data_IF_905168489385
#
_entry.id   IF_905168489385
#
_cell.length_a   1.000
_cell.length_b   1.000
_cell.length_c   1.000
_cell.angle_alpha   90.00
_cell.angle_beta   90.00
_cell.angle_gamma   90.00
#
_symmetry.space_group_name_H-M   'P 1'
#
loop_
_entity.id
_entity.type
_entity.pdbx_description
1 polymer ?
#
# COMPACT_ATOMS: atom_id res chain seq x y z
N UNK A 1 16.03 -20.05 -26.85
CA UNK A 1 16.18 -19.51 -25.62
C UNK A 1 16.83 -20.37 -24.45
N UNK A 2 17.37 -20.08 -23.34
CA UNK A 2 17.89 -21.29 -22.13
C UNK A 2 16.69 -21.27 -21.49
N UNK A 3 16.53 -21.95 -20.44
CA UNK A 3 15.41 -22.15 -19.42
C UNK A 3 15.98 -21.08 -18.42
N UNK A 4 16.97 -20.56 -18.02
CA UNK A 4 17.54 -19.56 -17.19
C UNK A 4 17.03 -17.88 -18.26
N UNK A 5 16.95 -17.78 -19.00
CA UNK A 5 16.25 -16.32 -19.50
C UNK A 5 15.14 -16.27 -19.30
N UNK A 6 14.41 -17.23 -19.61
CA UNK A 6 12.98 -17.45 -19.44
C UNK A 6 12.64 -17.27 -17.79
N UNK A 7 13.09 -17.58 -16.64
CA UNK A 7 13.23 -17.62 -15.58
C UNK A 7 13.45 -16.09 -14.95
N UNK A 8 14.54 -15.57 -15.19
CA UNK A 8 15.00 -13.90 -14.95
C UNK A 8 13.76 -13.09 -15.75
N UNK A 9 13.15 -13.34 -17.09
CA UNK A 9 12.13 -13.04 -17.27
C UNK A 9 10.58 -13.00 -16.10
N UNK A 10 10.45 -14.04 -16.14
CA UNK A 10 9.54 -14.53 -15.30
C UNK A 10 9.43 -13.70 -13.65
N UNK A 11 10.66 -13.81 -13.35
CA UNK A 11 11.22 -13.07 -11.74
C UNK A 11 10.81 -11.33 -12.04
N UNK A 12 11.36 -11.16 -12.96
CA UNK A 12 11.44 -9.50 -13.54
C UNK A 12 9.57 -8.72 -13.37
N UNK A 13 8.84 -10.02 -13.92
CA UNK A 13 7.33 -9.94 -14.33
C UNK A 13 6.98 -9.82 -12.96
N UNK A 14 7.28 -10.64 -12.33
CA UNK A 14 6.57 -11.11 -10.99
C UNK A 14 6.77 -9.60 -10.22
N UNK A 15 7.98 -9.31 -9.77
CA UNK A 15 8.54 -8.22 -9.54
C UNK A 15 7.71 -6.49 -10.22
N UNK A 16 7.34 -6.53 -10.97
CA UNK A 16 6.92 -5.58 -11.79
C UNK A 16 5.14 -5.31 -11.03
N UNK A 17 4.46 -6.60 -10.92
CA UNK A 17 3.14 -6.70 -11.13
C UNK A 17 2.99 -6.94 -9.56
N UNK A 18 3.81 -7.26 -8.54
CA UNK A 18 3.71 -7.18 -7.08
C UNK A 18 3.88 -5.91 -6.87
N UNK A 19 4.68 -4.75 -7.57
CA UNK A 19 5.01 -3.59 -6.97
C UNK A 19 3.85 -2.37 -7.67
N UNK A 20 3.25 -3.26 -8.87
CA UNK A 20 1.89 -2.39 -9.22
C UNK A 20 0.63 -2.16 -8.53
N UNK A 21 0.53 -3.55 -8.03
CA UNK A 21 -0.37 -4.22 -7.13
C UNK A 21 -0.34 -3.35 -5.56
N UNK A 22 0.65 -3.69 -5.21
CA UNK A 22 0.65 -3.06 -3.93
C UNK A 22 0.67 -1.42 -3.85
N UNK A 23 1.23 -0.70 -4.97
CA UNK A 23 1.45 0.62 -5.10
C UNK A 23 -0.41 0.76 -5.32
N UNK A 24 -0.97 0.15 -6.17
CA UNK A 24 -2.03 0.55 -6.43
C UNK A 24 -3.21 0.61 -4.89
N UNK A 25 -3.03 -0.79 -4.36
CA UNK A 25 -3.50 -0.76 -2.97
C UNK A 25 -3.69 -0.14 -1.83
N UNK A 26 -2.16 0.89 -1.52
CA UNK A 26 -1.71 1.65 -0.51
C UNK A 26 -2.26 2.85 -0.93
N UNK A 27 -2.27 3.11 -2.47
CA UNK A 27 -3.26 4.35 -2.73
C UNK A 27 -4.62 4.62 -2.78
N UNK A 28 -5.10 3.42 -3.03
CA UNK A 28 -6.95 3.30 -2.80
C UNK A 28 -6.78 3.35 -1.25
N UNK A 29 -6.32 2.77 -0.30
CA UNK A 29 -6.53 2.56 1.56
C UNK A 29 -5.81 3.62 2.15
N UNK A 30 -5.08 4.57 1.62
CA UNK A 30 -4.64 5.55 2.24
C UNK A 30 -5.49 6.91 1.61
N UNK A 31 -6.14 7.17 0.58
CA UNK A 31 -6.62 7.96 0.24
C UNK A 31 -7.83 8.82 0.90
N UNK A 32 -8.40 7.81 1.75
CA UNK A 32 -9.70 8.68 2.61
C UNK A 32 -8.45 9.33 3.84
N UNK A 33 -7.37 8.76 4.12
CA UNK A 33 -6.60 9.73 5.46
C UNK A 33 -5.66 10.69 4.89
N UNK A 34 -5.29 10.57 3.68
CA UNK A 34 -4.43 12.02 2.45
C UNK A 34 -5.84 13.10 2.54
N UNK A 35 -6.94 12.44 2.58
CA UNK A 35 -8.00 13.34 2.49
C UNK A 35 -8.12 14.20 4.00
N UNK A 36 -8.30 13.09 4.69
CA UNK A 36 -8.49 14.29 6.16
C UNK A 36 -7.45 14.67 6.73
N UNK A 37 -5.90 14.38 6.10
CA UNK A 37 -5.02 15.22 6.56
C UNK A 37 -4.84 16.94 5.67
N UNK A 38 -5.57 16.46 4.17
CA UNK A 38 -5.58 17.97 3.28
C UNK A 38 -6.35 18.83 4.20
N UNK A 39 -7.97 18.43 4.25
CA UNK A 39 -9.16 18.84 5.48
C UNK A 39 -8.67 19.39 6.42
N UNK A 40 -7.49 19.35 6.82
CA UNK A 40 -6.81 19.78 8.47
C UNK A 40 -8.07 18.94 9.74
N UNK A 41 -8.50 17.92 9.18
CA UNK A 41 -9.32 17.04 10.50
C UNK A 41 -8.52 16.33 11.55
N UNK A 42 -7.89 16.41 11.58
CA UNK A 42 -6.79 15.88 12.50
C UNK A 42 -6.25 17.35 13.33
N UNK A 43 -6.34 18.65 12.89
CA UNK A 43 -5.79 19.99 13.24
C UNK A 43 -7.02 20.60 14.85
N UNK A 44 -7.22 19.16 15.74
CA UNK A 44 -8.08 19.46 17.05
C UNK A 44 -7.27 19.23 18.10
N UNK A 45 -7.65 19.47 19.39
CA UNK A 45 -7.36 19.03 20.43
C UNK A 45 -7.22 17.39 20.70
N UNK A 46 -5.95 16.82 21.07
CA UNK A 46 -5.94 15.21 20.80
C UNK A 46 -6.23 15.00 19.23
N UNK A 47 -6.04 15.48 17.99
CA UNK A 47 -6.15 14.71 17.09
C UNK A 47 -4.85 14.10 16.46
N UNK A 48 -3.56 14.19 17.33
CA UNK A 48 -2.74 13.53 16.95
C UNK A 48 -3.03 11.66 17.30
N UNK A 49 -3.41 11.49 18.16
CA UNK A 49 -4.46 10.01 18.47
C UNK A 49 -5.00 9.59 17.20
N UNK A 50 -5.86 10.67 16.97
CA UNK A 50 -7.30 10.38 15.49
C UNK A 50 -5.98 9.86 14.93
N UNK A 51 -5.20 10.64 14.37
CA UNK A 51 -4.30 10.12 13.23
C UNK A 51 -3.51 9.38 12.99
N UNK A 52 -3.45 8.62 14.75
CA UNK A 52 -2.70 7.50 14.95
C UNK A 52 -3.85 6.33 14.64
N UNK A 53 -4.65 6.08 14.79
CA UNK A 53 -5.84 5.18 14.90
C UNK A 53 -6.06 5.35 13.25
N UNK A 54 -6.56 5.91 12.38
CA UNK A 54 -7.01 6.09 11.17
C UNK A 54 -5.21 5.55 10.59
N UNK A 55 -4.41 6.23 10.70
CA UNK A 55 -3.24 5.51 10.18
C UNK A 55 -3.14 3.84 10.81
N UNK A 56 -2.67 3.65 11.46
CA UNK A 56 -3.02 2.26 12.21
C UNK A 56 -4.31 0.78 11.51
N UNK A 57 -5.19 1.63 11.26
CA UNK A 57 -6.36 1.15 9.80
C UNK A 57 -5.80 0.74 8.69
N UNK A 58 -5.12 1.93 8.26
CA UNK A 58 -4.76 2.22 6.68
C UNK A 58 -3.35 0.20 6.78
N UNK A 59 -2.67 0.49 7.84
CA UNK A 59 -1.81 -0.41 8.09
C UNK A 59 -2.36 -1.63 8.52
N UNK A 60 -3.57 -2.02 9.28
CA UNK A 60 -4.11 -2.85 9.07
C UNK A 60 -4.83 -3.41 8.04
N UNK A 61 -5.37 -2.95 7.09
CA UNK A 61 -6.15 -3.21 6.03
C UNK A 61 -5.46 -3.67 5.02
N UNK A 62 -3.58 -3.03 4.74
CA UNK A 62 -2.78 -3.44 3.75
C UNK A 62 -2.65 -4.33 4.35
N UNK A 63 -2.08 -4.93 5.45
CA UNK A 63 -1.76 -5.92 6.05
C UNK A 63 -2.93 -7.42 5.43
N UNK A 64 -3.84 -7.82 5.69
CA UNK A 64 -5.39 -8.49 5.27
C UNK A 64 -5.49 -8.32 3.89
N UNK A 65 -4.85 -7.59 3.05
CA UNK A 65 -4.60 -8.14 1.61
C UNK A 65 -4.15 -9.31 0.90
N UNK A 66 -4.81 -10.38 0.50
CA UNK A 66 -3.96 -11.45 0.00
C UNK A 66 -3.57 -10.89 -1.58
N UNK A 67 -2.27 -12.02 -1.76
CA UNK A 67 -1.65 -12.09 -2.89
C UNK A 67 -0.70 -10.58 -3.27
N UNK A 68 -0.10 -9.96 -2.47
CA UNK A 68 0.52 -9.04 -2.44
C UNK A 68 1.54 -9.05 -3.30
N UNK A 69 2.40 -9.82 -3.33
CA UNK A 69 3.39 -10.55 -3.96
C UNK A 69 4.56 -10.51 -3.48
N UNK A 70 5.92 -10.35 -3.74
CA UNK A 70 7.01 -10.12 -3.49
C UNK A 70 7.74 -8.91 -2.75
N UNK A 71 6.95 -7.37 -3.37
CA UNK A 71 7.38 -6.22 -3.29
C UNK A 71 6.42 -5.86 -2.13
#
# INVERSE_FOLDING_TARGET
DTIEKKKEDFLQQNEDASFKYCQAIMKQLSEPLKKSISEKTFSVHGGHELYLQAKRKVELDYKLVPRKGVK
#
